data_IF_676087764244
#
_entry.id   IF_676087764244
#
_cell.length_a   1.000
_cell.length_b   1.000
_cell.length_c   1.000
_cell.angle_alpha   90.00
_cell.angle_beta   90.00
_cell.angle_gamma   90.00
#
_symmetry.space_group_name_H-M   'P 1'
#
loop_
_entity.id
_entity.type
_entity.pdbx_description
1 polymer ?
#
# COMPACT_ATOMS: atom_id res chain seq x y z
N UNK A 1 -51.58 33.70 55.28
CA UNK A 1 -50.67 34.75 55.13
C UNK A 1 -49.66 33.86 54.46
N UNK A 2 -49.33 34.25 53.72
CA UNK A 2 -48.16 34.60 52.74
C UNK A 2 -46.79 33.80 53.51
N UNK A 3 -45.66 32.99 52.43
CA UNK A 3 -45.92 32.75 51.48
C UNK A 3 -44.57 31.73 51.55
N UNK A 4 -44.29 31.29 50.13
CA UNK A 4 -43.05 30.27 50.38
C UNK A 4 -42.01 31.12 49.45
N UNK A 5 -40.69 30.60 49.90
CA UNK A 5 -39.75 31.40 48.38
C UNK A 5 -38.83 29.53 48.37
N UNK A 6 -38.19 29.70 47.16
CA UNK A 6 -37.88 28.23 46.84
C UNK A 6 -36.13 28.69 47.36
N UNK A 7 -35.37 27.78 47.50
CA UNK A 7 -34.28 27.83 47.41
C UNK A 7 -34.05 25.81 47.26
N UNK A 8 -33.62 25.61 45.88
CA UNK A 8 -33.12 24.14 45.93
C UNK A 8 -31.35 24.17 46.50
N UNK A 9 -31.11 23.40 47.13
CA UNK A 9 -29.46 22.98 47.56
C UNK A 9 -29.14 21.39 48.12
N UNK A 10 -29.00 21.24 46.48
CA UNK A 10 -28.32 19.56 46.80
C UNK A 10 -27.43 19.46 47.53
N UNK A 11 -27.63 18.10 47.84
CA UNK A 11 -26.68 16.90 48.43
C UNK A 11 -27.48 16.01 48.53
N UNK A 12 -27.94 14.64 47.51
CA UNK A 12 -27.98 13.14 47.35
C UNK A 12 -27.79 12.76 46.33
N UNK A 13 -26.35 12.93 45.27
CA UNK A 13 -25.74 12.24 44.41
C UNK A 13 -25.04 11.29 45.27
N UNK A 14 -25.09 9.84 45.93
CA UNK A 14 -24.45 9.43 46.26
C UNK A 14 -24.11 8.28 44.68
N UNK A 15 -23.41 8.96 43.92
CA UNK A 15 -22.61 8.07 42.77
C UNK A 15 -22.25 6.89 43.47
N UNK A 16 -22.61 5.84 42.39
CA UNK A 16 -22.50 4.49 43.26
C UNK A 16 -20.60 4.10 42.78
N UNK A 17 -20.23 3.56 43.87
CA UNK A 17 -19.07 3.94 43.38
C UNK A 17 -18.49 3.70 42.19
N UNK A 18 -17.40 3.83 40.88
CA UNK A 18 -16.89 2.73 40.23
C UNK A 18 -16.06 1.92 40.69
N UNK A 19 -16.64 0.53 40.44
CA UNK A 19 -16.07 -0.36 41.01
C UNK A 19 -15.44 -0.61 39.30
N UNK A 20 -14.25 -0.11 39.47
CA UNK A 20 -13.30 -0.25 38.84
C UNK A 20 -13.42 -1.86 38.49
N UNK A 21 -13.34 -2.57 37.67
CA UNK A 21 -13.18 -4.23 37.76
C UNK A 21 -11.84 -4.59 37.93
N UNK A 22 -11.63 -5.76 38.73
CA UNK A 22 -10.52 -6.47 38.71
C UNK A 22 -10.10 -6.70 36.89
N UNK A 23 -9.35 -5.69 36.31
CA UNK A 23 -8.67 -5.90 35.13
C UNK A 23 -7.89 -7.19 34.77
N UNK A 24 -8.85 -8.47 34.70
CA UNK A 24 -8.04 -9.63 34.45
C UNK A 24 -7.49 -9.39 32.92
N UNK A 25 -6.22 -10.00 32.93
CA UNK A 25 -5.53 -9.72 31.40
C UNK A 25 -6.21 -9.95 30.53
N UNK A 26 -6.81 -11.15 30.49
CA UNK A 26 -8.00 -11.85 29.45
C UNK A 26 -9.22 -10.87 28.92
N UNK A 27 -9.69 -10.05 29.58
CA UNK A 27 -10.35 -8.78 29.99
C UNK A 27 -10.12 -7.78 28.80
N UNK A 28 -8.41 -7.40 29.16
CA UNK A 28 -7.56 -6.83 28.60
C UNK A 28 -7.49 -6.97 27.14
N UNK A 29 -7.47 -8.18 26.91
CA UNK A 29 -7.07 -8.80 25.82
C UNK A 29 -8.24 -8.70 24.95
N UNK A 30 -9.60 -9.67 25.54
CA UNK A 30 -10.40 -9.51 24.72
C UNK A 30 -10.87 -8.00 24.51
N UNK A 31 -10.69 -6.97 25.07
CA UNK A 31 -11.47 -5.44 24.78
C UNK A 31 -10.57 -5.57 23.69
N UNK A 32 -9.57 -5.15 23.74
CA UNK A 32 -8.41 -5.09 22.58
C UNK A 32 -8.41 -5.90 21.14
N UNK A 33 -8.90 -6.99 21.51
CA UNK A 33 -9.38 -7.67 20.25
C UNK A 33 -11.15 -7.51 19.45
N UNK A 34 -11.80 -6.62 20.29
CA UNK A 34 -12.94 -6.33 19.87
C UNK A 34 -12.90 -4.74 19.45
N UNK A 35 -12.01 -3.89 20.03
CA UNK A 35 -11.94 -2.89 19.60
C UNK A 35 -11.10 -3.02 18.27
N UNK A 36 -10.00 -3.90 17.85
CA UNK A 36 -9.67 -3.86 16.58
C UNK A 36 -10.64 -4.58 15.81
N UNK A 37 -11.47 -5.76 15.87
CA UNK A 37 -12.63 -6.22 15.16
C UNK A 37 -13.94 -4.57 15.29
N UNK A 38 -13.93 -3.84 15.87
CA UNK A 38 -15.16 -2.47 15.54
C UNK A 38 -14.30 -1.84 14.49
N UNK A 39 -13.31 -1.72 14.61
CA UNK A 39 -12.62 -0.65 13.63
C UNK A 39 -12.57 -0.92 12.15
N UNK A 40 -12.62 -2.64 12.01
CA UNK A 40 -13.02 -3.33 10.43
C UNK A 40 -14.25 -3.12 9.96
N UNK A 41 -15.32 -3.44 10.86
CA UNK A 41 -16.54 -3.65 10.82
C UNK A 41 -17.20 -2.17 9.37
N UNK A 42 -16.95 -1.01 9.79
CA UNK A 42 -17.12 -0.13 9.13
C UNK A 42 -16.70 0.21 7.43
N UNK A 43 -15.18 -0.90 6.98
CA UNK A 43 -14.81 -0.79 6.25
C UNK A 43 -15.49 -2.25 5.44
N UNK A 44 -16.07 -2.97 6.05
CA UNK A 44 -16.20 -4.23 4.97
C UNK A 44 -17.98 -3.56 4.50
N UNK A 45 -18.77 -3.12 6.08
CA UNK A 45 -20.59 -2.50 5.70
C UNK A 45 -20.29 -1.84 4.50
N UNK A 46 -19.59 -0.92 4.11
CA UNK A 46 -19.51 -0.12 3.11
C UNK A 46 -19.71 -1.01 1.77
N UNK A 47 -19.20 -2.16 1.49
CA UNK A 47 -19.45 -2.79 0.05
C UNK A 47 -20.48 -4.02 -0.18
N UNK A 48 -21.50 -3.59 0.59
CA UNK A 48 -23.13 -4.14 -0.09
C UNK A 48 -24.14 -3.66 -0.70
N UNK A 49 -23.48 -2.06 -1.19
CA UNK A 49 -24.11 -1.08 -2.28
C UNK A 49 -23.24 -0.93 -3.43
N UNK A 50 -23.06 -2.18 -4.37
CA UNK A 50 -22.56 -1.91 -5.58
C UNK A 50 -23.14 -3.50 -6.55
N UNK A 51 -24.86 -3.27 -6.40
CA UNK A 51 -25.06 -3.76 -7.70
C UNK A 51 -25.80 -3.29 -8.09
N UNK A 52 -25.88 -3.23 -9.28
CA UNK A 52 -26.83 -3.19 -10.68
C UNK A 52 -26.85 -1.56 -11.50
N UNK A 53 -26.96 -1.81 -13.08
CA UNK A 53 -26.90 -3.03 -14.03
C UNK A 53 -26.01 -1.74 -15.07
N UNK A 54 -25.60 -2.19 -16.61
CA UNK A 54 -25.56 -1.59 -17.50
C UNK A 54 -25.90 -0.65 -18.54
N UNK A 55 -24.79 0.31 -18.64
CA UNK A 55 -24.48 1.29 -19.24
C UNK A 55 -23.74 1.36 -20.34
N UNK A 56 -24.55 1.03 -21.47
CA UNK A 56 -23.63 1.26 -23.11
C UNK A 56 -22.76 2.80 -22.86
N UNK A 57 -21.72 2.95 -22.83
CA UNK A 57 -21.20 4.40 -22.97
C UNK A 57 -19.59 4.02 -23.41
N UNK A 58 -19.36 3.86 -24.68
CA UNK A 58 -18.13 4.26 -25.75
C UNK A 58 -17.10 4.66 -24.74
N UNK A 59 -15.87 3.81 -24.83
CA UNK A 59 -14.78 3.91 -24.18
C UNK A 59 -13.98 4.91 -24.95
N UNK A 60 -12.98 5.96 -24.66
CA UNK A 60 -12.79 6.96 -25.20
C UNK A 60 -11.97 5.87 -25.77
N UNK A 61 -10.68 6.37 -26.95
CA UNK A 61 -9.53 5.25 -27.65
C UNK A 61 -8.65 4.76 -26.37
N UNK A 62 -8.91 3.64 -26.05
CA UNK A 62 -7.30 3.21 -25.33
C UNK A 62 -6.28 3.48 -26.37
N UNK A 63 -5.86 4.66 -25.82
CA UNK A 63 -4.15 5.22 -26.48
C UNK A 63 -3.30 3.49 -26.48
N UNK A 64 -3.45 3.17 -27.63
CA UNK A 64 -2.42 1.93 -27.82
C UNK A 64 -1.54 2.13 -27.07
N UNK A 65 -1.10 1.05 -25.93
CA UNK A 65 0.41 1.36 -25.30
C UNK A 65 1.10 0.46 -26.58
N UNK A 66 1.86 1.29 -26.58
CA UNK A 66 2.93 1.20 -27.83
C UNK A 66 4.05 0.06 -26.94
N UNK A 67 3.98 -1.24 -27.26
CA UNK A 67 4.29 -2.23 -26.50
C UNK A 67 5.74 -2.49 -27.15
N UNK A 68 7.11 -2.17 -26.31
CA UNK A 68 8.33 -1.57 -27.39
C UNK A 68 8.84 -3.48 -27.12
N UNK A 69 8.52 -3.74 -28.58
CA UNK A 69 9.41 -4.96 -28.37
C UNK A 69 10.67 -5.32 -27.58
N UNK A 70 11.37 -6.66 -26.91
CA UNK A 70 12.16 -6.93 -26.55
C UNK A 70 13.61 -6.80 -27.33
N UNK A 71 13.26 -6.74 -28.60
CA UNK A 71 14.35 -6.54 -29.87
C UNK A 71 14.93 -5.27 -29.66
N UNK A 72 13.82 -4.45 -29.98
CA UNK A 72 13.90 -2.71 -30.07
C UNK A 72 14.80 -2.67 -28.84
N UNK A 73 14.52 -2.93 -27.52
CA UNK A 73 15.05 -2.76 -26.26
C UNK A 73 16.90 -3.20 -26.59
N UNK A 74 17.05 -4.21 -26.73
CA UNK A 74 18.44 -4.29 -26.81
C UNK A 74 19.09 -3.75 -28.05
N UNK A 75 18.74 -3.80 -28.94
CA UNK A 75 19.06 -3.22 -29.83
C UNK A 75 20.03 -1.20 -29.69
N UNK A 76 19.16 -0.94 -28.57
CA UNK A 76 19.75 0.37 -28.45
C UNK A 76 21.54 0.46 -27.63
N UNK A 77 22.03 -0.89 -27.74
CA UNK A 77 22.94 -0.97 -26.88
C UNK A 77 23.03 -0.54 -25.66
N UNK A 78 22.20 -1.08 -24.56
CA UNK A 78 22.36 -0.80 -23.19
C UNK A 78 23.66 -1.90 -22.71
N UNK A 79 24.41 -1.40 -21.87
CA UNK A 79 25.65 -1.90 -21.24
C UNK A 79 25.13 -2.68 -20.25
N UNK A 80 25.44 -4.02 -19.66
CA UNK A 80 24.92 -4.87 -18.97
C UNK A 80 25.26 -4.61 -17.90
N UNK A 81 25.11 -4.52 -16.34
CA UNK A 81 25.79 -4.47 -15.27
C UNK A 81 26.13 -5.43 -14.66
N UNK A 82 27.29 -6.05 -14.15
CA UNK A 82 27.62 -7.01 -13.84
C UNK A 82 27.44 -7.31 -12.02
N UNK A 83 27.61 -5.78 -11.03
CA UNK A 83 27.44 -5.99 -9.93
C UNK A 83 28.99 -5.54 -9.20
N UNK A 84 29.82 -5.00 -10.47
CA UNK A 84 31.43 -4.77 -9.43
C UNK A 84 32.01 -3.37 -10.07
N UNK A 85 30.62 -2.57 -10.17
CA UNK A 85 31.04 -1.13 -10.23
C UNK A 85 31.42 -0.52 -8.97
N UNK A 86 32.42 0.71 -9.07
CA UNK A 86 31.86 1.98 -7.97
C UNK A 86 30.33 2.04 -8.21
N UNK A 87 30.02 3.05 -6.97
CA UNK A 87 28.63 4.09 -6.73
C UNK A 87 28.33 5.07 -8.06
N UNK A 88 29.44 5.53 -8.42
CA UNK A 88 29.29 6.55 -9.58
C UNK A 88 28.90 6.17 -10.75
N UNK A 89 29.90 4.23 -11.14
CA UNK A 89 29.37 3.75 -12.24
C UNK A 89 28.10 3.05 -12.20
N UNK A 90 27.44 2.77 -10.57
CA UNK A 90 26.23 2.18 -10.91
C UNK A 90 25.20 3.37 -11.34
N UNK A 91 25.45 5.01 -10.38
CA UNK A 91 24.44 5.74 -11.08
C UNK A 91 24.79 5.67 -12.52
N UNK A 92 25.68 5.91 -13.59
CA UNK A 92 25.97 6.19 -14.77
C UNK A 92 25.05 5.31 -15.74
N UNK A 93 25.03 3.68 -15.34
CA UNK A 93 24.21 2.98 -15.65
C UNK A 93 22.67 3.01 -15.32
N UNK A 94 21.80 3.57 -14.02
CA UNK A 94 21.12 3.84 -13.95
C UNK A 94 20.12 4.79 -15.08
N UNK A 95 21.56 5.93 -15.15
CA UNK A 95 20.68 6.91 -15.64
C UNK A 95 20.42 6.95 -17.55
N UNK A 96 21.40 5.92 -17.65
CA UNK A 96 21.41 5.46 -19.23
C UNK A 96 20.48 4.37 -19.41
N UNK A 97 19.88 3.78 -18.59
CA UNK A 97 19.02 2.82 -18.40
C UNK A 97 17.45 3.50 -17.88
N UNK A 98 17.17 4.72 -17.47
CA UNK A 98 16.25 5.58 -17.46
C UNK A 98 16.03 5.97 -18.56
N UNK A 99 16.99 6.86 -19.30
CA UNK A 99 16.92 7.56 -20.57
C UNK A 99 16.55 7.00 -21.95
N UNK A 100 16.78 5.15 -21.87
CA UNK A 100 16.60 4.15 -22.40
C UNK A 100 15.01 4.22 -22.60
N UNK A 101 14.72 3.95 -21.76
CA UNK A 101 13.14 3.32 -21.51
C UNK A 101 12.49 4.67 -21.11
N UNK A 102 12.55 6.51 -21.24
CA UNK A 102 11.83 7.45 -21.99
C UNK A 102 11.84 7.54 -23.03
N UNK A 103 13.05 6.86 -23.56
CA UNK A 103 13.10 7.26 -25.40
C UNK A 103 12.17 6.24 -26.33
N UNK A 104 12.06 5.08 -25.16
CA UNK A 104 11.36 4.17 -25.58
C UNK A 104 10.14 3.94 -25.41
N UNK A 105 9.71 5.28 -24.83
CA UNK A 105 8.36 5.25 -24.16
C UNK A 105 7.68 3.47 -23.13
N UNK A 106 8.44 3.41 -22.74
CA UNK A 106 8.03 2.16 -22.03
C UNK A 106 6.80 2.45 -20.89
N UNK A 107 6.29 1.19 -20.55
CA UNK A 107 5.62 1.12 -19.41
C UNK A 107 6.16 0.94 -18.26
N UNK A 108 5.93 0.79 -16.95
CA UNK A 108 6.07 0.70 -15.94
C UNK A 108 6.59 -0.54 -15.73
N UNK A 109 5.46 -1.69 -16.11
CA UNK A 109 5.26 -3.05 -16.01
C UNK A 109 6.80 -4.04 -16.92
N UNK A 110 6.55 -3.22 -18.15
CA UNK A 110 7.96 -3.32 -18.90
C UNK A 110 9.01 -3.09 -18.42
N UNK A 111 9.35 -1.85 -18.02
CA UNK A 111 10.74 -1.43 -17.56
C UNK A 111 11.30 -2.57 -16.49
N UNK A 112 10.07 -2.80 -15.08
CA UNK A 112 10.92 -3.65 -14.60
C UNK A 112 11.64 -5.19 -14.91
N UNK A 113 10.27 -5.74 -16.01
CA UNK A 113 10.80 -6.66 -16.44
C UNK A 113 12.02 -6.73 -17.70
N UNK A 114 12.08 -5.54 -18.66
CA UNK A 114 13.38 -5.48 -19.05
C UNK A 114 14.78 -5.08 -18.14
N UNK A 115 14.29 -4.28 -17.08
CA UNK A 115 15.76 -4.02 -16.17
C UNK A 115 15.88 -5.14 -15.91
N UNK A 116 15.35 -6.36 -15.07
CA UNK A 116 16.16 -7.09 -14.70
C UNK A 116 16.69 -7.88 -15.47
N UNK A 117 16.63 -8.26 -16.94
CA UNK A 117 17.82 -8.82 -17.95
C UNK A 117 18.72 -8.11 -18.16
N UNK A 118 19.00 -6.71 -17.84
CA UNK A 118 20.15 -6.02 -17.90
C UNK A 118 21.08 -6.51 -16.51
N UNK A 119 20.40 -6.58 -15.64
CA UNK A 119 21.45 -7.41 -14.39
C UNK A 119 21.81 -8.72 -14.79
N UNK A 120 23.58 -9.05 -14.46
CA UNK A 120 24.34 -9.90 -14.01
C UNK A 120 24.52 -10.46 -13.35
N UNK A 121 25.54 -11.50 -12.91
CA UNK A 121 26.22 -11.92 -11.72
C UNK A 121 25.42 -11.75 -10.51
N UNK A 122 26.21 -10.98 -9.92
CA UNK A 122 25.95 -10.77 -8.25
C UNK A 122 24.27 -9.67 -8.36
N UNK A 123 24.73 -8.81 -9.71
CA UNK A 123 23.81 -7.99 -9.48
C UNK A 123 22.06 -8.70 -9.55
N UNK A 124 21.93 -9.29 -10.68
CA UNK A 124 20.88 -10.57 -10.90
C UNK A 124 20.63 -11.40 -9.51
N UNK A 125 21.73 -12.17 -9.14
CA UNK A 125 21.59 -12.69 -7.43
C UNK A 125 20.48 -11.85 -6.36
N UNK A 126 21.22 -10.31 -6.73
CA UNK A 126 20.48 -9.75 -5.10
C UNK A 126 19.33 -9.25 -5.77
N UNK A 127 18.79 -9.22 -7.35
CA UNK A 127 17.46 -8.86 -7.48
C UNK A 127 16.59 -9.87 -7.31
N UNK A 128 16.85 -10.83 -7.73
CA UNK A 128 16.04 -12.40 -7.44
C UNK A 128 15.28 -12.58 -5.96
N UNK A 129 16.91 -12.57 -5.06
CA UNK A 129 16.31 -12.60 -3.52
C UNK A 129 15.33 -11.84 -2.82
N UNK A 130 15.75 -10.17 -3.18
CA UNK A 130 15.00 -9.07 -3.15
C UNK A 130 13.22 -9.40 -3.80
N UNK A 131 13.13 -10.04 -4.43
CA UNK A 131 11.93 -10.43 -4.79
C UNK A 131 11.22 -11.11 -4.44
N UNK A 132 12.14 -12.72 -4.31
CA UNK A 132 11.63 -13.57 -3.16
C UNK A 132 11.16 -13.13 -2.09
N UNK A 133 11.77 -12.37 -1.45
CA UNK A 133 11.29 -11.84 -0.26
C UNK A 133 9.78 -10.69 -0.21
N UNK A 134 10.12 -10.20 -1.24
CA UNK A 134 8.64 -9.25 -1.50
C UNK A 134 7.51 -10.16 -1.90
N UNK A 135 7.63 -11.36 -2.30
CA UNK A 135 6.40 -12.41 -2.72
C UNK A 135 6.03 -13.58 -1.72
N UNK A 136 7.20 -14.15 -0.43
CA UNK A 136 7.11 -14.57 0.39
C UNK A 136 6.10 -14.50 1.45
N UNK A 137 6.03 -12.82 1.85
CA UNK A 137 4.79 -12.29 2.76
C UNK A 137 3.44 -11.82 2.35
N UNK A 138 3.10 -12.86 1.68
CA UNK A 138 1.64 -12.48 1.11
C UNK A 138 1.06 -13.85 1.46
#
# INVERSE_FOLDING_TARGET
MSKQPYAESSMNAQSPPRQTPPVDQQTILLTIFQTLTSLVQPMVSNQRSHASPIGDTTAPPKEKATSVSFKKFMSTQLRVFNGDGSPDKVDEWIEEAERIFELLKMLEEDKMNYGSYLLKSDAKRWWQLTCEIQFAGQ
#
